data_IF_660497130288
#
_entry.id   IF_660497130288
#
_cell.length_a   1.000
_cell.length_b   1.000
_cell.length_c   1.000
_cell.angle_alpha   90.00
_cell.angle_beta   90.00
_cell.angle_gamma   90.00
#
_symmetry.space_group_name_H-M   'P 1'
#
loop_
_entity.id
_entity.type
_entity.pdbx_description
1 polymer ?
#
# COMPACT_ATOMS: atom_id res chain seq x y z
N UNK A 1 -30.85 41.23 7.73
CA UNK A 1 -31.68 42.34 7.79
C UNK A 1 -32.99 42.43 7.05
N UNK A 2 -31.99 41.56 5.48
CA UNK A 2 -32.89 42.10 4.26
C UNK A 2 -34.26 40.97 4.18
N UNK A 3 -34.46 39.80 4.41
CA UNK A 3 -35.35 39.01 5.17
C UNK A 3 -36.60 39.56 5.40
N UNK A 4 -36.83 40.29 6.32
CA UNK A 4 -38.23 40.73 6.66
C UNK A 4 -38.58 42.35 5.83
N UNK A 5 -38.10 43.06 4.93
CA UNK A 5 -38.72 43.55 4.20
C UNK A 5 -40.03 43.29 3.28
N UNK A 6 -39.41 42.04 2.81
CA UNK A 6 -40.13 41.72 1.31
C UNK A 6 -41.49 40.86 2.50
N UNK A 7 -41.52 40.63 3.39
CA UNK A 7 -43.06 39.84 3.85
C UNK A 7 -43.98 40.55 4.31
N UNK A 8 -43.87 41.98 4.29
CA UNK A 8 -44.11 42.99 5.20
C UNK A 8 -45.37 44.18 3.33
N UNK A 9 -44.52 43.92 2.41
CA UNK A 9 -45.32 44.60 1.17
C UNK A 9 -46.45 43.22 0.39
N UNK A 10 -46.15 41.94 1.01
CA UNK A 10 -47.25 41.34 0.44
C UNK A 10 -48.57 41.53 1.04
N UNK A 11 -48.42 41.08 2.07
CA UNK A 11 -49.52 41.48 3.17
C UNK A 11 -50.72 42.94 3.47
N UNK A 12 -49.91 43.70 2.73
CA UNK A 12 -50.80 45.17 2.68
C UNK A 12 -51.70 45.30 1.16
N UNK A 13 -51.18 44.84 -0.17
CA UNK A 13 -52.19 44.62 -1.09
C UNK A 13 -53.51 43.60 -1.23
N UNK A 14 -53.94 43.21 -0.34
CA UNK A 14 -54.91 41.76 -0.18
C UNK A 14 -56.26 42.74 0.55
N UNK A 15 -56.51 44.14 0.81
CA UNK A 15 -57.37 44.48 1.64
C UNK A 15 -57.67 45.88 0.94
N UNK A 16 -58.39 46.16 -0.11
CA UNK A 16 -58.86 47.53 -0.76
C UNK A 16 -59.41 47.40 -1.86
N UNK A 17 -60.46 46.86 -1.85
CA UNK A 17 -61.39 46.97 -3.21
C UNK A 17 -63.31 46.22 -2.81
N UNK A 18 -63.58 47.03 -2.09
CA UNK A 18 -65.13 46.50 -1.80
C UNK A 18 -65.65 46.85 -3.18
N UNK A 19 -66.75 46.36 -3.70
CA UNK A 19 -68.02 47.19 -4.68
C UNK A 19 -67.80 47.90 -5.97
N UNK A 20 -67.65 47.09 -7.00
CA UNK A 20 -68.12 47.43 -8.09
C UNK A 20 -68.65 46.66 -9.09
N UNK A 21 -69.13 45.42 -8.89
CA UNK A 21 -69.89 44.31 -10.03
C UNK A 21 -70.88 45.19 -10.61
N UNK A 22 -70.78 46.32 -11.25
CA UNK A 22 -71.92 46.98 -12.29
C UNK A 22 -72.05 45.99 -13.49
N UNK A 23 -72.81 45.41 -13.70
CA UNK A 23 -73.04 44.53 -14.81
C UNK A 23 -72.95 45.52 -16.41
N UNK A 24 -72.29 44.71 -16.64
CA UNK A 24 -71.56 45.35 -18.12
C UNK A 24 -72.23 44.11 -18.80
N UNK A 25 -73.21 43.60 -19.22
CA UNK A 25 -73.71 42.89 -20.15
C UNK A 25 -72.81 43.28 -21.77
N UNK A 26 -71.70 42.29 -21.40
CA UNK A 26 -70.90 42.12 -23.45
C UNK A 26 -72.03 41.47 -23.57
N UNK A 27 -72.31 41.52 -24.90
CA UNK A 27 -73.28 40.97 -25.89
C UNK A 27 -72.24 39.47 -26.49
N UNK A 28 -72.87 38.52 -26.32
CA UNK A 28 -72.53 37.35 -26.89
C UNK A 28 -71.90 37.50 -28.26
N UNK A 29 -70.66 37.69 -29.08
CA UNK A 29 -70.43 37.60 -30.25
C UNK A 29 -68.89 37.62 -30.44
N UNK A 30 -68.49 36.84 -30.51
CA UNK A 30 -67.33 36.20 -30.89
C UNK A 30 -66.47 34.71 -30.26
N UNK A 31 -66.79 33.82 -30.66
CA UNK A 31 -66.54 32.37 -30.52
C UNK A 31 -65.04 31.88 -30.44
N UNK A 32 -64.30 33.11 -31.00
CA UNK A 32 -62.76 32.45 -31.27
C UNK A 32 -62.22 32.93 -29.72
N UNK A 33 -62.09 34.34 -29.02
CA UNK A 33 -61.09 34.65 -27.98
C UNK A 33 -61.08 33.45 -27.05
N UNK A 34 -62.41 33.12 -26.49
CA UNK A 34 -62.25 32.32 -25.51
C UNK A 34 -60.70 31.40 -25.45
N UNK A 35 -61.49 30.67 -27.04
CA UNK A 35 -60.17 29.31 -26.66
C UNK A 35 -58.91 29.91 -26.78
N UNK A 36 -58.18 30.92 -27.26
CA UNK A 36 -56.77 31.69 -26.76
C UNK A 36 -56.19 31.52 -25.74
N UNK A 37 -57.07 32.35 -24.89
CA UNK A 37 -57.11 33.31 -23.68
C UNK A 37 -57.10 32.00 -22.51
N UNK A 38 -57.38 30.61 -22.93
CA UNK A 38 -57.38 29.26 -21.87
C UNK A 38 -56.07 28.53 -22.57
N UNK A 39 -55.89 28.27 -23.92
CA UNK A 39 -54.77 27.81 -24.38
C UNK A 39 -53.46 28.72 -23.85
N UNK A 40 -53.12 30.14 -24.18
CA UNK A 40 -52.49 30.85 -23.17
C UNK A 40 -52.28 30.66 -21.93
N UNK A 41 -52.88 30.30 -20.97
CA UNK A 41 -53.20 30.15 -19.90
C UNK A 41 -52.75 28.25 -19.62
N UNK A 42 -52.74 27.49 -20.30
CA UNK A 42 -52.13 26.33 -20.08
C UNK A 42 -51.02 26.38 -20.62
N UNK A 43 -49.88 26.84 -21.52
CA UNK A 43 -48.85 27.46 -21.92
C UNK A 43 -48.44 27.92 -20.62
N UNK A 44 -49.04 29.39 -20.07
CA UNK A 44 -48.20 29.46 -19.09
C UNK A 44 -48.11 28.49 -17.48
N UNK A 45 -49.25 27.76 -17.20
CA UNK A 45 -49.34 26.78 -16.15
C UNK A 45 -48.10 25.92 -16.26
N UNK A 46 -47.77 25.26 -17.85
CA UNK A 46 -46.91 24.21 -18.22
C UNK A 46 -45.79 24.87 -18.09
N UNK A 47 -45.61 26.51 -18.56
CA UNK A 47 -44.04 26.77 -18.38
C UNK A 47 -43.77 26.50 -16.51
N UNK A 48 -44.62 27.51 -16.16
CA UNK A 48 -44.60 27.65 -14.40
C UNK A 48 -44.09 26.18 -13.67
N UNK A 49 -44.98 25.14 -14.37
CA UNK A 49 -44.36 23.59 -13.36
C UNK A 49 -42.97 23.28 -14.42
N UNK A 50 -42.73 23.34 -15.78
CA UNK A 50 -41.25 23.26 -15.94
C UNK A 50 -40.31 24.08 -15.32
N UNK A 51 -40.67 25.31 -14.92
CA UNK A 51 -39.74 26.17 -14.15
C UNK A 51 -39.68 25.35 -13.12
N UNK A 52 -40.52 25.39 -12.13
CA UNK A 52 -40.80 24.76 -10.70
C UNK A 52 -39.83 23.79 -10.52
N UNK A 53 -39.70 22.20 -11.78
CA UNK A 53 -39.00 21.12 -11.67
C UNK A 53 -37.60 21.37 -11.93
N UNK A 54 -37.30 22.69 -12.74
CA UNK A 54 -36.40 22.72 -13.12
C UNK A 54 -35.47 23.23 -11.93
N UNK A 55 -35.95 24.27 -10.65
CA UNK A 55 -35.30 24.68 -10.03
C UNK A 55 -35.67 23.77 -8.64
N UNK A 56 -35.90 22.63 -8.62
CA UNK A 56 -36.03 21.02 -7.59
C UNK A 56 -34.79 20.57 -8.11
N UNK A 57 -34.75 20.49 -9.30
CA UNK A 57 -33.49 19.65 -10.13
C UNK A 57 -32.35 21.06 -9.90
N UNK A 58 -32.21 21.92 -9.66
CA UNK A 58 -31.04 22.90 -9.57
C UNK A 58 -31.02 22.85 -7.85
N UNK A 59 -31.82 22.52 -7.18
CA UNK A 59 -31.70 22.77 -6.04
C UNK A 59 -31.06 21.16 -5.47
N UNK A 60 -31.39 19.92 -5.98
CA UNK A 60 -31.19 18.55 -5.92
C UNK A 60 -29.21 18.62 -6.21
N UNK A 61 -29.10 19.26 -7.49
CA UNK A 61 -27.56 18.77 -7.79
C UNK A 61 -26.77 19.80 -6.73
N UNK A 62 -27.41 21.29 -6.43
CA UNK A 62 -26.42 22.15 -5.18
C UNK A 62 -26.45 21.43 -3.96
N UNK A 63 -27.15 20.46 -3.86
CA UNK A 63 -27.33 19.67 -2.75
C UNK A 63 -25.88 18.81 -2.82
N UNK A 64 -26.23 17.81 -4.03
CA UNK A 64 -24.92 16.77 -4.58
C UNK A 64 -23.65 17.72 -4.31
N UNK A 65 -23.25 18.79 -5.13
CA UNK A 65 -22.59 19.47 -4.72
C UNK A 65 -22.05 20.10 -3.44
N UNK A 66 -22.75 20.73 -2.70
CA UNK A 66 -22.69 20.31 -1.21
C UNK A 66 -21.33 19.38 -0.42
N UNK A 67 -22.45 18.09 -0.56
CA UNK A 67 -21.98 16.84 -0.35
C UNK A 67 -20.59 16.13 -0.98
N UNK A 68 -20.43 16.66 -2.08
CA UNK A 68 -18.98 16.14 -2.93
C UNK A 68 -17.86 17.15 -2.28
N UNK A 69 -18.00 18.39 -1.84
CA UNK A 69 -17.18 19.21 -1.45
C UNK A 69 -16.92 19.26 0.01
N UNK A 70 -17.73 18.78 0.68
CA UNK A 70 -17.42 18.44 1.92
C UNK A 70 -17.13 17.11 2.07
N UNK A 71 -17.07 15.95 1.13
CA UNK A 71 -16.15 14.75 1.50
C UNK A 71 -14.68 15.22 0.58
N UNK A 72 -14.29 15.82 -0.50
CA UNK A 72 -12.96 16.36 -0.49
C UNK A 72 -12.62 17.04 0.49
N UNK A 73 -13.06 17.74 1.00
CA UNK A 73 -12.30 18.92 2.40
C UNK A 73 -11.77 17.71 3.25
N UNK A 74 -12.51 16.47 3.97
CA UNK A 74 -12.38 15.55 4.44
C UNK A 74 -11.13 14.42 4.29
N UNK A 75 -11.57 14.53 3.16
CA UNK A 75 -10.04 13.83 2.06
C UNK A 75 -8.47 14.54 2.37
N UNK A 76 -9.19 15.68 2.18
CA UNK A 76 -7.56 16.67 1.77
C UNK A 76 -7.37 16.95 3.62
N UNK A 77 -7.91 16.84 4.87
CA UNK A 77 -7.18 17.01 6.06
C UNK A 77 -6.89 15.36 6.31
N UNK A 78 -7.42 14.68 6.12
CA UNK A 78 -7.06 13.39 6.29
C UNK A 78 -5.94 13.10 5.34
N UNK A 79 -5.10 13.52 3.94
CA UNK A 79 -4.39 13.36 3.69
C UNK A 79 -3.07 14.31 4.34
N UNK A 80 -3.26 15.41 4.97
CA UNK A 80 -2.87 16.17 5.85
C UNK A 80 -2.47 15.43 6.77
N UNK A 81 -2.89 14.76 7.65
CA UNK A 81 -3.02 13.97 8.84
C UNK A 81 -1.71 12.84 8.36
N UNK A 82 -2.01 12.28 7.58
CA UNK A 82 -0.98 11.24 6.92
C UNK A 82 0.56 11.80 6.81
N UNK A 83 0.54 13.10 6.06
CA UNK A 83 1.55 13.63 5.74
C UNK A 83 2.39 14.25 7.59
N UNK A 84 1.34 14.36 8.25
CA UNK A 84 2.30 14.72 9.56
C UNK A 84 2.42 13.86 10.16
N UNK A 85 1.81 12.23 9.99
CA UNK A 85 2.72 11.13 10.47
C UNK A 85 3.66 10.95 10.40
N UNK A 86 3.96 10.40 8.41
CA UNK A 86 5.04 10.30 8.21
C UNK A 86 6.09 11.40 8.70
N UNK A 87 5.80 12.33 8.53
CA UNK A 87 7.07 13.05 9.26
C UNK A 87 7.52 13.35 10.66
N UNK A 88 6.26 12.72 11.61
CA UNK A 88 6.70 12.46 12.75
C UNK A 88 7.52 11.02 13.47
N UNK A 89 7.29 10.28 12.41
CA UNK A 89 7.75 9.13 11.92
C UNK A 89 9.43 9.28 11.40
N UNK A 90 9.66 9.85 10.30
CA UNK A 90 10.56 10.31 9.82
C UNK A 90 11.82 10.97 11.19
N UNK A 91 11.35 11.99 12.03
CA UNK A 91 11.79 12.49 12.74
C UNK A 91 12.44 12.22 13.97
N UNK A 92 11.37 10.95 14.37
CA UNK A 92 11.86 10.33 15.52
C UNK A 92 12.58 9.19 15.01
N UNK A 93 12.77 7.93 13.61
CA UNK A 93 13.92 7.82 13.44
C UNK A 93 15.27 8.24 13.23
N UNK A 94 15.00 9.71 12.74
CA UNK A 94 16.38 10.61 12.86
C UNK A 94 16.99 10.62 14.46
N UNK A 95 15.93 11.36 15.19
CA UNK A 95 16.60 11.08 16.67
C UNK A 95 16.93 10.13 17.36
N UNK A 96 16.31 8.93 17.03
CA UNK A 96 16.94 7.70 17.41
C UNK A 96 18.52 7.25 16.83
N UNK A 97 18.39 7.40 15.99
CA UNK A 97 19.46 6.95 15.03
C UNK A 97 20.77 8.32 15.51
N UNK A 98 20.72 9.40 15.57
CA UNK A 98 21.09 10.79 16.72
C UNK A 98 21.34 10.00 17.94
N UNK A 99 20.54 9.65 18.59
CA UNK A 99 20.96 9.23 20.01
C UNK A 99 21.99 8.04 19.83
N UNK A 100 21.48 6.99 19.34
CA UNK A 100 22.52 5.77 18.94
C UNK A 100 23.98 6.49 18.87
N UNK A 101 24.09 7.60 17.55
CA UNK A 101 25.32 8.28 16.98
C UNK A 101 25.75 8.69 18.72
N UNK A 102 25.46 9.64 19.16
CA UNK A 102 25.63 10.35 20.31
C UNK A 102 26.09 8.95 21.71
N UNK A 103 25.66 8.33 22.39
CA UNK A 103 26.10 7.27 22.61
C UNK A 103 27.17 6.15 22.06
N UNK A 104 27.44 6.17 21.02
CA UNK A 104 28.71 5.70 20.56
C UNK A 104 29.73 6.97 20.55
N UNK A 105 29.66 8.08 20.55
CA UNK A 105 30.91 9.01 20.97
C UNK A 105 30.86 9.11 22.58
N UNK A 106 29.68 9.08 23.19
CA UNK A 106 30.31 8.69 24.64
C UNK A 106 31.03 7.47 25.00
N UNK A 107 30.24 6.25 24.57
CA UNK A 107 30.99 5.44 24.83
C UNK A 107 32.84 5.33 24.37
N UNK A 108 32.84 6.08 23.83
CA UNK A 108 34.57 6.41 22.97
C UNK A 108 34.83 7.20 23.42
N UNK A 109 34.34 8.46 24.23
CA UNK A 109 34.80 9.22 25.01
C UNK A 109 35.14 8.69 26.14
N UNK A 110 34.35 7.86 26.64
CA UNK A 110 34.57 7.16 28.10
C UNK A 110 36.28 6.00 28.34
N UNK A 111 35.89 5.35 26.83
CA UNK A 111 37.16 4.26 26.25
C UNK A 111 38.65 5.22 26.26
N UNK A 112 38.31 6.67 26.01
CA UNK A 112 39.76 7.23 25.60
C UNK A 112 40.24 8.21 27.29
N UNK A 113 38.83 8.26 27.99
CA UNK A 113 38.95 8.67 29.12
C UNK A 113 39.51 7.71 30.17
N UNK A 114 39.51 6.73 29.95
CA UNK A 114 39.68 5.31 30.57
C UNK A 114 41.30 5.34 30.08
N UNK A 115 41.93 5.12 28.84
CA UNK A 115 42.80 4.97 28.59
C UNK A 115 43.70 6.20 28.84
N UNK A 116 42.96 7.48 28.94
CA UNK A 116 44.14 8.76 29.22
C UNK A 116 44.06 8.54 30.72
N UNK A 117 43.37 8.11 31.57
CA UNK A 117 43.22 7.72 33.16
C UNK A 117 44.41 6.75 33.67
N UNK A 118 44.06 5.35 32.74
CA UNK A 118 45.15 4.34 32.69
C UNK A 118 46.63 5.06 32.50
N UNK A 119 46.75 5.48 31.61
CA UNK A 119 47.97 5.91 31.03
C UNK A 119 48.95 7.58 31.80
N UNK A 120 47.73 8.31 32.20
CA UNK A 120 48.17 9.07 33.77
C UNK A 120 48.36 8.56 34.71
N UNK A 121 47.53 7.61 35.29
CA UNK A 121 47.78 6.66 36.33
C UNK A 121 49.13 6.01 36.21
N UNK A 122 49.97 5.58 35.22
CA UNK A 122 51.22 5.40 34.59
C UNK A 122 51.94 6.68 34.44
N UNK A 123 51.64 8.09 34.83
CA UNK A 123 52.59 9.29 34.70
C UNK A 123 53.23 9.43 35.78
N UNK A 124 53.10 8.84 36.82
CA UNK A 124 53.92 8.87 38.51
C UNK A 124 54.84 8.29 38.42
N UNK A 125 54.79 7.16 37.40
CA UNK A 125 56.18 6.22 37.01
C UNK A 125 56.12 6.43 36.01
N UNK A 126 56.41 7.39 34.93
CA UNK A 126 56.40 7.62 33.39
C UNK A 126 58.26 8.82 33.52
N UNK A 127 58.70 8.18 35.33
CA UNK A 127 59.98 9.50 34.66
C UNK A 127 60.88 8.58 35.10
N UNK A 128 61.04 7.52 34.14
CA UNK A 128 62.16 6.88 34.55
C UNK A 128 61.91 5.91 33.42
N UNK A 129 61.89 5.81 32.35
CA UNK A 129 62.05 4.95 30.98
C UNK A 129 62.10 5.52 29.66
N UNK A 130 63.04 6.14 29.24
CA UNK A 130 63.38 6.91 28.17
C UNK A 130 64.54 6.18 27.56
N UNK A 131 65.03 5.03 28.18
CA UNK A 131 66.05 4.27 27.46
C UNK A 131 65.58 2.80 27.55
N UNK A 132 64.98 2.00 26.71
CA UNK A 132 65.01 1.27 25.74
C UNK A 132 63.80 0.91 24.79
N UNK A 133 63.42 1.75 24.39
CA UNK A 133 61.90 1.28 23.32
C UNK A 133 63.12 1.24 21.71
N UNK A 134 63.15 -0.08 21.46
CA UNK A 134 63.63 -0.52 20.26
C UNK A 134 63.18 0.11 19.06
N UNK A 135 64.13 0.63 18.17
CA UNK A 135 63.90 1.79 16.90
C UNK A 135 62.82 1.29 16.05
N UNK A 136 63.11 -0.12 15.59
CA UNK A 136 61.68 -0.67 14.85
C UNK A 136 60.48 -0.25 15.87
N UNK A 137 60.15 -0.11 16.72
CA UNK A 137 58.88 -0.03 17.74
C UNK A 137 58.42 1.54 17.24
N UNK A 138 59.42 2.21 17.87
CA UNK A 138 59.25 3.42 17.51
C UNK A 138 58.41 4.27 16.07
N UNK A 139 59.01 3.54 15.43
CA UNK A 139 59.27 3.27 14.07
C UNK A 139 57.69 3.04 13.54
N UNK A 140 57.68 1.44 13.73
CA UNK A 140 56.52 1.43 13.33
C UNK A 140 55.04 2.24 13.94
N UNK A 141 54.85 2.74 15.20
CA UNK A 141 53.91 3.58 15.69
C UNK A 141 53.93 5.17 14.95
N UNK A 142 55.04 5.54 14.45
CA UNK A 142 55.12 7.14 13.99
C UNK A 142 54.57 6.52 12.18
N UNK A 143 54.79 5.23 11.83
CA UNK A 143 54.24 4.76 10.22
C UNK A 143 52.44 4.83 10.84
N UNK A 144 51.93 3.57 11.92
CA UNK A 144 51.01 4.28 12.22
C UNK A 144 49.83 5.11 11.96
N UNK A 145 50.84 6.09 12.71
CA UNK A 145 50.11 7.58 12.89
C UNK A 145 50.21 8.58 11.56
N UNK A 146 51.04 7.95 10.42
CA UNK A 146 51.07 8.56 9.56
C UNK A 146 50.04 8.42 8.46
N UNK A 147 49.74 7.04 8.87
CA UNK A 147 48.65 6.34 7.87
C UNK A 147 47.45 6.66 8.52
N UNK A 148 47.18 6.76 9.66
CA UNK A 148 45.63 7.22 10.37
C UNK A 148 45.48 8.30 10.28
N UNK A 149 46.48 9.42 9.93
CA UNK A 149 45.87 10.48 9.28
C UNK A 149 46.23 10.70 7.84
N UNK A 150 46.36 10.21 7.42
CA UNK A 150 46.67 9.80 5.55
C UNK A 150 45.31 9.57 5.67
N UNK A 151 44.71 8.49 6.16
CA UNK A 151 43.12 8.02 6.08
C UNK A 151 41.91 9.00 6.36
N UNK A 152 42.47 9.54 7.40
CA UNK A 152 41.46 10.74 7.99
C UNK A 152 41.62 11.97 7.18
N UNK A 153 42.97 12.29 5.92
CA UNK A 153 42.43 13.40 5.04
C UNK A 153 42.45 13.07 4.13
N UNK A 154 42.62 11.58 3.72
CA UNK A 154 41.55 11.07 2.74
C UNK A 154 40.04 11.07 3.25
N UNK A 155 39.45 10.47 4.19
CA UNK A 155 38.03 10.76 4.66
C UNK A 155 37.16 12.22 4.30
N UNK A 156 38.05 13.07 5.14
CA UNK A 156 37.97 14.61 4.92
C UNK A 156 37.87 15.33 3.08
N UNK A 157 38.61 14.62 2.37
CA UNK A 157 38.45 14.64 1.21
C UNK A 157 37.65 13.92 0.64
N UNK A 158 37.15 13.02 0.81
CA UNK A 158 35.66 12.76 0.20
C UNK A 158 34.54 12.79 0.83
N UNK A 159 34.70 13.29 1.93
CA UNK A 159 33.26 14.51 2.50
C UNK A 159 33.29 15.59 1.37
N UNK A 160 34.37 16.38 1.62
CA UNK A 160 34.11 17.20 1.27
C UNK A 160 34.12 17.50 -0.34
N UNK A 161 34.36 16.54 -1.13
CA UNK A 161 33.60 15.97 -2.69
C UNK A 161 32.36 15.74 -2.52
N UNK A 162 31.72 14.81 -1.80
CA UNK A 162 30.64 14.70 -1.72
C UNK A 162 29.35 15.68 -1.40
N UNK A 163 30.47 16.69 -0.67
CA UNK A 163 29.11 18.03 -0.03
C UNK A 163 29.01 18.69 -1.69
N UNK A 164 30.16 19.01 -1.96
CA UNK A 164 30.45 20.09 -3.30
C UNK A 164 29.89 19.19 -4.40
N UNK A 165 29.89 18.12 -4.47
CA UNK A 165 28.57 17.26 -5.05
C UNK A 165 27.12 17.65 -4.98
N UNK A 166 26.68 17.58 -4.00
CA UNK A 166 25.23 17.52 -3.54
C UNK A 166 24.93 19.17 -3.71
N UNK A 167 26.31 20.00 -3.16
CA UNK A 167 25.35 21.68 -3.83
C UNK A 167 25.46 21.71 -5.00
N UNK A 168 26.52 21.20 -5.79
CA UNK A 168 26.36 21.35 -7.74
C UNK A 168 24.94 20.49 -8.13
N UNK A 169 24.19 19.80 -7.37
CA UNK A 169 23.36 19.31 -7.31
C UNK A 169 21.80 19.78 -6.92
N UNK A 170 22.23 20.50 -5.95
CA UNK A 170 21.01 21.08 -5.39
C UNK A 170 20.94 22.80 -6.19
N UNK A 171 22.32 23.30 -6.50
CA UNK A 171 21.78 24.52 -7.63
C UNK A 171 21.92 24.23 -8.95
N UNK A 172 21.83 22.84 -9.62
CA UNK A 172 21.00 22.54 -10.52
C UNK A 172 19.71 22.24 -10.36
N UNK A 173 19.48 21.82 -9.28
CA UNK A 173 17.78 21.72 -8.56
C UNK A 173 17.30 22.61 -8.86
N UNK A 174 18.06 23.75 -8.20
CA UNK A 174 17.48 25.26 -8.11
C UNK A 174 17.15 26.37 -9.26
N UNK A 175 18.30 25.79 -10.44
CA UNK A 175 18.12 26.72 -11.58
C UNK A 175 17.15 25.76 -12.37
N UNK A 176 16.58 24.13 -12.79
CA UNK A 176 15.42 24.28 -13.11
C UNK A 176 14.57 24.29 -12.78
N UNK A 177 14.30 24.41 -11.29
CA UNK A 177 13.09 25.12 -10.37
C UNK A 177 13.11 26.69 -11.26
N UNK A 178 14.00 27.59 -11.09
CA UNK A 178 13.42 28.31 -11.67
C UNK A 178 13.10 28.50 -13.28
N UNK A 179 13.76 27.80 -14.10
CA UNK A 179 13.18 28.00 -15.41
C UNK A 179 12.09 27.08 -15.52
N UNK A 180 11.45 26.67 -14.55
CA UNK A 180 9.71 25.89 -14.64
C UNK A 180 8.68 26.69 -14.28
N UNK A 181 9.34 28.02 -12.96
CA UNK A 181 8.58 28.94 -12.76
C UNK A 181 8.43 30.01 -14.01
N UNK A 182 9.54 30.13 -14.09
CA UNK A 182 9.59 31.19 -15.70
C UNK A 182 8.80 30.31 -16.86
N UNK A 183 8.61 29.05 -16.75
CA UNK A 183 7.72 28.43 -17.77
C UNK A 183 6.58 28.78 -17.52
N UNK A 184 5.98 28.30 -16.50
CA UNK A 184 5.04 28.56 -15.71
C UNK A 184 4.45 30.05 -15.87
N UNK A 185 5.02 30.91 -15.51
CA UNK A 185 4.60 32.61 -15.78
C UNK A 185 4.14 32.73 -17.02
N UNK A 186 5.05 32.13 -17.87
CA UNK A 186 4.85 32.57 -19.46
C UNK A 186 3.28 32.04 -19.59
N UNK A 187 3.40 30.79 -19.82
CA UNK A 187 1.52 29.91 -19.55
C UNK A 187 0.69 30.74 -19.25
N UNK A 188 0.94 31.03 -17.99
CA UNK A 188 -0.02 31.93 -16.98
C UNK A 188 -0.27 33.23 -18.26
N UNK A 189 0.79 33.72 -18.12
CA UNK A 189 0.03 34.92 -18.43
C UNK A 189 -0.26 34.91 -20.62
N UNK A 190 0.29 33.66 -21.38
CA UNK A 190 -0.69 33.37 -22.41
C UNK A 190 -1.77 33.01 -22.34
N UNK A 191 -2.55 32.33 -20.79
CA UNK A 191 -3.53 31.96 -20.94
C UNK A 191 -4.58 32.91 -20.01
N UNK A 192 -4.29 33.91 -19.44
CA UNK A 192 -4.73 35.11 -19.49
C UNK A 192 -4.91 35.78 -20.18
N UNK A 193 -4.15 35.72 -21.20
CA UNK A 193 -4.71 36.77 -22.55
C UNK A 193 -5.60 36.19 -23.49
N UNK A 194 -5.62 34.83 -23.80
CA UNK A 194 -6.27 34.20 -24.07
C UNK A 194 -7.49 34.20 -23.58
N UNK A 195 -7.67 33.98 -22.32
CA UNK A 195 -9.13 34.62 -21.42
C UNK A 195 -9.77 35.64 -21.75
N UNK A 196 -9.08 36.71 -21.16
CA UNK A 196 -9.32 38.38 -21.95
C UNK A 196 -10.04 38.30 -23.44
N UNK A 197 -8.93 37.29 -24.29
CA UNK A 197 -9.65 37.39 -26.01
C UNK A 197 -11.03 36.79 -25.78
N UNK A 198 -11.51 35.78 -24.84
CA UNK A 198 -12.85 34.93 -24.77
C UNK A 198 -13.51 35.81 -24.17
N UNK A 199 -13.27 36.70 -23.30
CA UNK A 199 -14.43 37.35 -22.26
C UNK A 199 -14.24 38.83 -23.06
N UNK A 200 -13.75 39.23 -23.47
CA UNK A 200 -13.70 40.91 -24.06
C UNK A 200 -12.68 41.79 -23.08
N UNK A 201 -11.91 42.60 -23.58
CA UNK A 201 -11.48 43.62 -23.38
C UNK A 201 -11.76 44.17 -22.70
N UNK A 202 -13.48 44.34 -22.42
CA UNK A 202 -13.78 45.48 -21.45
C UNK A 202 -14.48 45.01 -19.85
N UNK A 203 -14.33 43.87 -19.86
CA UNK A 203 -14.55 42.88 -18.48
C UNK A 203 -13.31 42.80 -18.09
N UNK A 204 -13.77 42.89 -16.55
CA UNK A 204 -12.28 42.50 -15.92
C UNK A 204 -12.50 41.16 -15.55
N UNK A 205 -11.55 40.26 -15.11
CA UNK A 205 -11.16 38.61 -15.16
C UNK A 205 -11.57 38.33 -14.15
N UNK A 206 -11.38 39.41 -12.94
CA UNK A 206 -11.54 38.79 -11.16
C UNK A 206 -13.04 38.88 -11.20
N UNK A 207 -13.92 39.67 -11.96
CA UNK A 207 -15.26 39.30 -11.74
C UNK A 207 -15.63 38.05 -12.31
N UNK A 208 -15.43 37.62 -13.54
CA UNK A 208 -15.73 36.52 -14.27
C UNK A 208 -15.06 35.21 -13.33
N UNK A 209 -13.91 35.04 -12.75
CA UNK A 209 -13.42 34.23 -11.59
C UNK A 209 -14.12 34.49 -10.21
N UNK A 210 -14.69 35.19 -9.62
CA UNK A 210 -15.19 35.21 -8.28
C UNK A 210 -17.42 35.06 -8.71
N UNK A 211 -17.82 35.56 -9.79
CA UNK A 211 -18.78 34.90 -10.26
C UNK A 211 -19.21 33.66 -10.95
N UNK A 212 -19.29 32.98 -10.05
CA UNK A 212 -19.26 31.51 -10.59
C UNK A 212 -20.32 31.11 -11.76
N UNK A 213 -21.25 31.55 -12.48
CA UNK A 213 -22.44 31.68 -13.01
C UNK A 213 -23.24 31.66 -14.00
N UNK A 214 -22.65 32.96 -14.37
CA UNK A 214 -24.04 33.87 -15.34
C UNK A 214 -23.40 34.39 -16.33
N UNK A 215 -21.90 34.93 -16.50
CA UNK A 215 -21.18 34.89 -17.62
C UNK A 215 -21.09 33.97 -18.76
N UNK A 216 -22.01 34.05 -19.88
CA UNK A 216 -21.86 33.42 -21.06
C UNK A 216 -20.37 34.40 -21.93
N UNK A 217 -19.53 33.77 -21.83
CA UNK A 217 -18.27 34.23 -23.05
C UNK A 217 -18.65 34.61 -24.11
N UNK A 218 -17.70 35.72 -24.61
CA UNK A 218 -17.85 36.12 -25.42
C UNK A 218 -18.09 35.24 -26.92
N UNK A 219 -17.32 34.35 -26.88
CA UNK A 219 -17.65 32.87 -27.95
C UNK A 219 -19.50 32.94 -27.74
N UNK A 220 -19.36 32.14 -27.16
CA UNK A 220 -20.64 31.18 -26.83
C UNK A 220 -21.62 32.53 -27.13
N UNK A 221 -21.96 33.84 -26.79
CA UNK A 221 -22.62 34.85 -27.17
C UNK A 221 -22.43 35.07 -28.73
N UNK A 222 -21.69 35.13 -29.29
CA UNK A 222 -21.38 35.31 -30.98
C UNK A 222 -22.01 34.01 -31.67
N UNK A 223 -21.68 32.85 -30.78
CA UNK A 223 -22.44 31.38 -31.45
C UNK A 223 -23.96 31.58 -31.39
N UNK A 224 -24.03 31.75 -30.29
CA UNK A 224 -25.91 32.09 -30.19
C UNK A 224 -26.27 32.99 -31.19
N UNK A 225 -25.72 34.64 -31.05
CA UNK A 225 -25.83 35.41 -32.06
C UNK A 225 -25.75 34.63 -33.95
N UNK A 226 -24.71 33.98 -33.73
CA UNK A 226 -24.55 34.06 -35.27
C UNK A 226 -25.72 33.15 -36.05
N UNK A 227 -26.14 31.45 -34.51
CA UNK A 227 -27.24 30.80 -34.98
C UNK A 227 -28.42 31.18 -34.96
N UNK A 228 -29.01 32.24 -34.32
CA UNK A 228 -30.00 33.21 -34.23
C UNK A 228 -30.40 33.91 -35.62
N UNK A 229 -29.10 34.42 -36.05
CA UNK A 229 -28.73 35.12 -37.61
C UNK A 229 -29.78 34.62 -38.40
N UNK A 230 -28.63 32.88 -38.35
CA UNK A 230 -28.86 32.00 -39.61
C UNK A 230 -30.24 31.75 -39.52
N UNK A 231 -31.25 30.90 -38.33
CA UNK A 231 -32.58 30.57 -38.60
C UNK A 231 -33.62 32.25 -38.67
N UNK A 232 -32.87 33.29 -38.45
CA UNK A 232 -33.62 34.11 -39.17
C UNK A 232 -33.54 34.72 -40.60
N UNK A 233 -32.69 34.20 -41.15
CA UNK A 233 -32.11 33.99 -42.58
C UNK A 233 -32.55 32.83 -43.05
N UNK A 234 -33.35 31.58 -42.44
CA UNK A 234 -33.67 30.80 -43.09
C UNK A 234 -34.80 30.85 -42.93
N UNK A 235 -35.67 31.53 -41.74
CA UNK A 235 -37.21 31.83 -41.77
C UNK A 235 -37.62 33.05 -42.76
N UNK A 236 -36.44 34.03 -43.42
CA UNK A 236 -36.70 34.50 -44.32
C UNK A 236 -36.83 34.18 -45.92
N UNK A 237 -36.12 33.09 -45.55
CA UNK A 237 -36.03 31.93 -47.02
C UNK A 237 -34.35 32.69 -47.93
N UNK A 238 -33.66 33.21 -47.07
CA UNK A 238 -32.17 33.28 -47.27
C UNK A 238 -31.38 31.85 -47.65
N UNK A 239 -30.71 31.46 -48.28
CA UNK A 239 -30.46 30.18 -48.14
C UNK A 239 -28.89 30.18 -47.82
N UNK A 240 -28.55 29.86 -46.04
CA UNK A 240 -27.50 29.84 -45.79
C UNK A 240 -26.28 29.15 -46.16
N UNK A 241 -25.33 29.39 -46.85
CA UNK A 241 -23.94 28.56 -47.16
C UNK A 241 -23.45 28.33 -46.01
N UNK A 242 -22.56 27.22 -45.93
CA UNK A 242 -22.05 26.66 -44.83
C UNK A 242 -21.16 27.57 -44.67
N UNK A 243 -20.19 27.80 -44.31
CA UNK A 243 -18.84 28.74 -44.30
C UNK A 243 -17.78 27.51 -44.23
N UNK A 244 -17.04 27.56 -45.55
CA UNK A 244 -15.56 27.15 -45.61
C UNK A 244 -14.75 26.36 -44.50
N UNK A 245 -15.43 27.62 -43.26
CA UNK A 245 -14.47 27.65 -42.20
C UNK A 245 -15.03 26.54 -41.39
N UNK A 246 -16.34 26.30 -41.57
CA UNK A 246 -17.10 25.27 -40.42
C UNK A 246 -16.76 23.53 -40.99
N UNK A 247 -16.91 23.84 -42.48
CA UNK A 247 -16.39 22.30 -43.27
C UNK A 247 -15.26 21.89 -42.70
N UNK A 248 -14.07 22.84 -42.73
CA UNK A 248 -12.60 22.58 -42.41
C UNK A 248 -12.51 22.25 -41.07
N UNK A 249 -13.53 23.08 -39.93
CA UNK A 249 -13.56 22.42 -38.55
C UNK A 249 -14.18 21.16 -38.07
N UNK A 250 -15.31 20.97 -38.83
CA UNK A 250 -16.21 19.60 -39.14
C UNK A 250 -14.67 18.42 -39.18
N UNK A 251 -13.87 18.63 -40.84
CA UNK A 251 -12.92 17.75 -40.94
C UNK A 251 -11.67 17.35 -40.08
N UNK A 252 -11.40 18.78 -39.28
CA UNK A 252 -10.78 18.64 -38.21
C UNK A 252 -11.17 17.71 -36.91
N UNK A 253 -12.00 18.16 -36.78
CA UNK A 253 -12.71 17.49 -35.03
C UNK A 253 -12.66 16.07 -35.57
N UNK A 254 -13.28 15.41 -36.71
CA UNK A 254 -13.29 13.89 -37.56
C UNK A 254 -11.43 13.14 -37.22
N UNK A 255 -10.82 14.30 -38.00
CA UNK A 255 -8.76 13.46 -37.63
C UNK A 255 -8.66 13.66 -36.54
N UNK A 256 -9.24 14.20 -35.60
CA UNK A 256 -8.47 14.01 -34.24
C UNK A 256 -9.15 13.49 -33.59
N UNK A 257 -10.45 13.08 -33.85
CA UNK A 257 -11.63 11.73 -33.05
C UNK A 257 -10.83 10.73 -33.70
N UNK A 258 -10.66 10.44 -34.76
CA UNK A 258 -10.42 9.11 -35.48
C UNK A 258 -8.77 8.82 -35.01
N UNK A 259 -8.04 9.95 -35.03
CA UNK A 259 -6.74 9.89 -34.38
C UNK A 259 -6.85 9.52 -32.75
N UNK A 260 -7.58 9.88 -32.30
CA UNK A 260 -7.54 9.52 -30.63
C UNK A 260 -8.38 8.12 -30.45
N UNK A 261 -9.31 8.00 -31.08
CA UNK A 261 -9.43 6.32 -30.79
C UNK A 261 -8.32 5.31 -31.31
N UNK A 262 -7.36 5.85 -32.80
CA UNK A 262 -6.28 5.06 -33.13
C UNK A 262 -5.58 4.70 -31.68
N UNK A 263 -5.23 5.94 -31.12
CA UNK A 263 -4.09 5.90 -29.99
C UNK A 263 -4.59 5.32 -28.77
N UNK A 264 -6.02 5.26 -28.25
CA UNK A 264 -6.53 4.54 -27.36
C UNK A 264 -6.72 2.73 -27.57
N UNK A 265 -6.80 2.92 -28.81
CA UNK A 265 -6.56 1.18 -29.13
C UNK A 265 -5.64 0.90 -29.14
N UNK A 266 -4.35 1.40 -29.89
CA UNK A 266 -3.10 1.12 -29.81
C UNK A 266 -2.22 1.32 -28.48
N UNK A 267 -2.72 2.01 -27.59
CA UNK A 267 -2.44 2.17 -26.03
C UNK A 267 -2.94 0.43 -25.05
N UNK A 268 -4.42 0.40 -25.47
CA UNK A 268 -4.95 -0.83 -24.85
C UNK A 268 -3.98 -2.22 -25.40
N UNK A 269 -3.79 -2.13 -26.59
CA UNK A 269 -2.90 -3.45 -27.16
C UNK A 269 -1.62 -3.42 -26.30
N UNK A 270 -1.11 -2.17 -26.30
CA UNK A 270 0.41 -2.52 -25.47
C UNK A 270 -0.03 -2.82 -24.09
N UNK A 271 -0.97 -1.97 -23.63
CA UNK A 271 -1.24 -2.31 -22.11
C UNK A 271 -1.85 -3.76 -22.10
N UNK A 272 -2.31 -4.70 -22.75
CA UNK A 272 -2.93 -6.27 -23.27
C UNK A 272 -1.41 -6.75 -23.11
N UNK A 273 -0.67 -6.55 -24.06
CA UNK A 273 0.43 -7.25 -24.46
C UNK A 273 1.77 -7.43 -22.72
N UNK A 274 1.51 -5.76 -22.25
CA UNK A 274 2.18 -5.88 -21.30
C UNK A 274 1.74 -7.09 -19.69
N UNK A 275 0.28 -6.86 -20.10
CA UNK A 275 -0.70 -7.65 -18.60
C UNK A 275 0.31 -9.06 -18.99
N UNK A 276 -0.18 -9.63 -20.50
CA UNK A 276 0.67 -10.90 -20.44
C UNK A 276 1.90 -11.19 -20.16
N UNK A 277 2.76 -10.64 -20.86
CA UNK A 277 4.42 -10.94 -20.49
C UNK A 277 4.27 -10.81 -18.80
N UNK A 278 3.52 -10.07 -17.84
CA UNK A 278 3.46 -9.88 -16.48
C UNK A 278 3.16 -11.55 -16.22
N UNK A 279 2.02 -11.70 -16.50
CA UNK A 279 1.41 -13.11 -16.27
C UNK A 279 2.14 -14.35 -16.81
N UNK A 280 3.05 -14.55 -17.84
CA UNK A 280 4.13 -15.16 -17.98
C UNK A 280 5.39 -15.39 -16.94
N UNK A 281 5.77 -13.97 -16.39
CA UNK A 281 6.88 -13.55 -15.58
C UNK A 281 6.28 -14.25 -14.37
N UNK A 282 5.34 -13.82 -13.92
CA UNK A 282 5.25 -14.30 -13.08
C UNK A 282 4.15 -16.12 -12.26
N UNK A 283 4.31 -16.66 -13.08
CA UNK A 283 4.55 -18.07 -14.00
C UNK A 283 5.79 -18.60 -13.84
N UNK A 284 6.63 -18.20 -14.41
CA UNK A 284 8.27 -18.65 -14.17
C UNK A 284 8.96 -18.31 -13.06
N UNK A 285 8.40 -17.07 -12.53
CA UNK A 285 8.56 -16.80 -10.81
C UNK A 285 8.21 -18.01 -9.82
N UNK A 286 7.14 -18.01 -9.96
CA UNK A 286 6.19 -19.24 -8.87
C UNK A 286 7.14 -20.30 -9.39
N UNK A 287 6.83 -20.79 -10.29
CA UNK A 287 8.15 -22.22 -10.83
C UNK A 287 9.25 -22.48 -10.46
N UNK A 288 9.86 -21.25 -10.24
CA UNK A 288 10.99 -20.89 -9.83
C UNK A 288 11.04 -20.90 -8.27
N UNK A 289 10.57 -20.88 -7.79
CA UNK A 289 9.49 -20.44 -6.02
C UNK A 289 9.53 -21.94 -5.70
N UNK A 290 8.90 -23.05 -6.13
CA UNK A 290 8.34 -24.06 -6.11
C UNK A 290 10.15 -24.69 -6.49
N UNK A 291 10.57 -25.03 -7.31
CA UNK A 291 11.91 -25.28 -7.43
C UNK A 291 12.70 -25.41 -6.47
N UNK A 292 12.94 -23.99 -6.26
CA UNK A 292 13.45 -23.48 -4.70
C UNK A 292 13.51 -23.94 -3.30
N UNK A 293 12.17 -24.56 -3.12
CA UNK A 293 12.05 -25.09 -2.55
C UNK A 293 12.19 -26.42 -1.96
N UNK A 294 11.81 -27.52 -3.37
CA UNK A 294 12.07 -28.39 -3.34
C UNK A 294 13.89 -28.57 -3.10
N UNK A 295 14.62 -27.90 -4.01
CA UNK A 295 16.16 -27.97 -3.49
C UNK A 295 16.14 -28.00 -2.14
N UNK A 296 15.69 -26.84 -1.37
CA UNK A 296 16.27 -26.58 -0.35
C UNK A 296 15.57 -27.51 0.53
N UNK A 297 14.63 -28.07 0.48
CA UNK A 297 14.14 -29.34 1.60
C UNK A 297 15.22 -30.95 1.26
N UNK A 298 15.57 -30.80 -0.20
CA UNK A 298 16.34 -31.78 -0.58
C UNK A 298 18.01 -31.64 -0.12
N UNK A 299 18.19 -30.50 -0.05
CA UNK A 299 19.66 -29.68 0.91
C UNK A 299 19.33 -30.35 2.42
N UNK A 300 18.28 -29.64 3.03
CA UNK A 300 18.45 -30.15 4.45
C UNK A 300 18.05 -31.70 4.62
N UNK A 301 17.71 -33.14 3.88
CA UNK A 301 17.46 -34.30 4.02
C UNK A 301 19.19 -34.57 3.74
N UNK A 302 19.47 -33.89 3.09
CA UNK A 302 21.32 -34.24 2.69
C UNK A 302 22.09 -33.97 4.05
N UNK A 303 21.94 -32.47 4.43
CA UNK A 303 22.70 -32.54 5.81
C UNK A 303 22.36 -32.86 7.11
N UNK A 304 20.69 -33.69 7.13
CA UNK A 304 20.15 -34.75 8.18
C UNK A 304 21.06 -36.18 7.97
N UNK A 305 21.28 -36.36 6.58
CA UNK A 305 21.70 -38.03 6.29
C UNK A 305 23.67 -37.89 6.54
N UNK A 306 24.37 -36.80 6.60
CA UNK A 306 25.24 -36.05 6.72
C UNK A 306 25.69 -36.50 8.44
N UNK A 307 24.66 -35.70 9.15
CA UNK A 307 25.03 -36.04 10.88
C UNK A 307 24.56 -36.87 11.01
N UNK A 308 24.14 -38.02 10.55
CA UNK A 308 23.92 -39.09 11.06
C UNK A 308 24.93 -39.91 10.68
N UNK A 309 25.55 -39.60 9.82
CA UNK A 309 26.97 -40.39 9.37
C UNK A 309 28.17 -39.87 10.36
N UNK A 310 27.99 -38.91 10.31
CA UNK A 310 29.56 -38.11 11.61
C UNK A 310 28.73 -38.70 12.95
N UNK A 311 27.59 -39.20 13.30
CA UNK A 311 27.34 -39.06 14.63
C UNK A 311 27.73 -41.30 14.32
N UNK A 312 27.21 -41.68 13.75
CA UNK A 312 27.93 -43.11 13.52
C UNK A 312 29.49 -42.97 13.36
N UNK A 313 30.14 -42.80 12.88
CA UNK A 313 31.57 -42.43 12.66
C UNK A 313 31.98 -42.26 14.04
N UNK A 314 31.92 -41.25 14.77
CA UNK A 314 31.69 -40.71 16.25
C UNK A 314 31.56 -42.07 17.25
N UNK A 315 30.13 -42.92 17.09
CA UNK A 315 30.50 -43.82 17.49
C UNK A 315 31.09 -45.32 17.31
N UNK A 316 31.61 -44.99 15.97
CA UNK A 316 32.48 -46.43 15.67
C UNK A 316 33.98 -45.75 16.45
N UNK A 317 34.39 -44.54 16.23
CA UNK A 317 35.35 -44.33 17.06
C UNK A 317 35.63 -44.42 18.67
N UNK A 318 34.42 -44.43 19.35
CA UNK A 318 34.16 -44.71 20.85
C UNK A 318 34.40 -46.45 20.77
N UNK A 319 33.75 -47.13 20.08
CA UNK A 319 33.72 -48.44 20.02
C UNK A 319 35.49 -48.70 19.85
N UNK A 320 35.80 -48.34 18.72
CA UNK A 320 37.45 -48.55 18.76
C UNK A 320 37.99 -48.37 19.15
N UNK A 321 37.76 -46.95 20.26
CA UNK A 321 38.50 -46.83 21.44
C UNK A 321 38.98 -47.56 22.49
N UNK A 322 37.60 -47.93 23.02
CA UNK A 322 36.60 -49.25 23.48
C UNK A 322 37.88 -50.77 23.64
N UNK A 323 37.54 -51.22 22.69
CA UNK A 323 38.34 -52.46 22.09
C UNK A 323 39.47 -52.40 22.38
N UNK A 324 40.23 -50.85 21.48
CA UNK A 324 41.55 -50.94 22.25
C UNK A 324 42.09 -51.33 23.69
N UNK A 325 40.96 -50.54 24.02
CA UNK A 325 41.20 -50.32 25.80
C UNK A 325 41.70 -51.67 26.32
N UNK A 326 40.45 -52.70 26.06
CA UNK A 326 40.69 -53.57 26.53
C UNK A 326 41.85 -54.18 25.69
N UNK A 327 42.06 -54.60 24.47
CA UNK A 327 43.01 -55.62 24.02
C UNK A 327 44.09 -55.37 24.50
N UNK A 328 44.81 -53.86 24.92
CA UNK A 328 45.75 -53.34 25.67
C UNK A 328 45.38 -53.58 26.86
N UNK A 329 44.34 -53.54 27.91
CA UNK A 329 44.71 -54.67 29.09
C UNK A 329 45.35 -55.86 28.99
N UNK A 330 44.21 -56.77 28.44
CA UNK A 330 44.58 -58.13 27.92
C UNK A 330 46.09 -58.75 27.67
N UNK A 331 46.38 -57.81 26.70
CA UNK A 331 47.94 -57.74 26.58
C UNK A 331 48.93 -57.24 27.71
N UNK A 332 48.81 -56.56 28.75
CA UNK A 332 49.30 -55.96 29.85
C UNK A 332 49.44 -56.66 30.95
N UNK A 333 48.38 -58.01 30.65
CA UNK A 333 48.77 -58.66 31.94
C UNK A 333 48.09 -58.60 33.21
N UNK A 334 47.62 -57.85 33.06
CA UNK A 334 46.26 -57.55 34.31
C UNK A 334 45.37 -58.57 34.49
N UNK A 335 45.84 -58.88 36.06
CA UNK A 335 43.97 -59.88 36.63
C UNK A 335 43.03 -58.71 36.55
N UNK A 336 41.90 -59.72 36.17
CA UNK A 336 40.89 -58.99 36.31
C UNK A 336 40.26 -58.72 37.99
N UNK A 337 39.61 -57.95 38.29
CA UNK A 337 38.89 -57.66 39.56
C UNK A 337 37.57 -58.64 39.35
N UNK A 338 37.45 -59.63 40.51
CA UNK A 338 36.37 -60.27 40.19
C UNK A 338 34.72 -60.18 40.24
N UNK A 339 34.29 -60.29 39.33
CA UNK A 339 32.83 -60.41 39.06
C UNK A 339 32.63 -62.02 39.11
N UNK A 340 31.48 -62.39 39.69
CA UNK A 340 31.29 -63.79 40.00
C UNK A 340 30.83 -64.59 38.52
N UNK A 341 31.67 -65.55 38.42
CA UNK A 341 31.07 -66.75 37.37
C UNK A 341 29.66 -66.93 36.91
N UNK A 342 29.15 -66.46 35.93
CA UNK A 342 28.18 -67.18 35.39
C UNK A 342 28.82 -68.36 33.99
N UNK A 343 28.91 -69.16 34.30
CA UNK A 343 28.88 -70.57 33.80
C UNK A 343 28.69 -70.73 31.95
N UNK A 344 29.75 -70.94 31.73
CA UNK A 344 29.60 -70.97 30.31
C UNK A 344 28.96 -72.85 29.78
N UNK A 345 27.75 -72.52 29.21
CA UNK A 345 26.92 -74.18 28.61
C UNK A 345 27.17 -73.81 27.32
N UNK A 346 27.73 -74.74 26.76
CA UNK A 346 27.57 -75.45 25.30
C UNK A 346 27.07 -75.67 24.76
N UNK A 347 26.80 -75.18 23.41
CA UNK A 347 25.94 -75.39 22.25
C UNK A 347 25.28 -76.65 22.39
N UNK A 348 24.61 -77.31 23.00
CA UNK A 348 23.59 -78.77 22.46
C UNK A 348 22.12 -78.20 22.21
N UNK A 349 21.95 -78.07 21.04
CA UNK A 349 20.25 -78.22 20.23
C UNK A 349 19.65 -78.86 21.22
N UNK A 350 18.35 -78.51 21.33
CA UNK A 350 17.06 -79.07 21.88
C UNK A 350 17.41 -79.07 23.89
N UNK A 351 16.63 -77.56 23.91
CA UNK A 351 16.07 -77.69 25.44
C UNK A 351 15.34 -75.85 25.24
N UNK A 352 13.94 -75.96 25.36
CA UNK A 352 13.31 -75.53 24.52
C UNK A 352 12.78 -74.65 26.36
N UNK A 353 13.89 -73.45 26.53
CA UNK A 353 13.77 -72.71 28.35
C UNK A 353 12.33 -72.27 28.38
N UNK A 354 12.45 -72.85 29.34
CA UNK A 354 10.92 -72.23 30.54
C UNK A 354 11.41 -70.49 30.75
N UNK A 355 10.46 -70.01 30.09
CA UNK A 355 10.85 -68.79 29.96
C UNK A 355 10.47 -67.83 31.59
N UNK A 356 11.60 -67.05 32.41
CA UNK A 356 11.56 -67.01 33.58
C UNK A 356 9.81 -66.38 33.70
N UNK A 357 9.46 -66.08 34.70
CA UNK A 357 8.20 -65.64 34.77
C UNK A 357 7.79 -64.65 35.02
N UNK A 358 9.40 -63.78 35.51
CA UNK A 358 8.98 -62.12 35.63
C UNK A 358 9.34 -61.76 34.10
N UNK A 359 9.83 -62.22 32.99
CA UNK A 359 10.02 -61.91 31.53
C UNK A 359 8.93 -62.18 31.04
N UNK A 360 8.18 -63.09 31.33
CA UNK A 360 6.69 -63.41 30.68
C UNK A 360 6.01 -62.20 31.29
N UNK A 361 5.84 -62.13 32.24
CA UNK A 361 4.98 -60.95 33.20
C UNK A 361 4.80 -59.76 32.45
N UNK A 362 6.41 -59.46 32.42
CA UNK A 362 7.16 -58.23 31.75
C UNK A 362 6.34 -58.08 30.03
N UNK A 363 6.86 -59.56 29.40
CA UNK A 363 6.19 -59.62 27.93
C UNK A 363 4.58 -59.11 27.77
N UNK A 364 4.73 -60.07 28.62
CA UNK A 364 2.24 -59.38 28.96
C UNK A 364 2.11 -58.23 28.95
N UNK A 365 2.88 -57.30 29.75
CA UNK A 365 2.99 -56.44 30.39
C UNK A 365 3.05 -55.08 29.34
N UNK A 366 3.94 -55.42 28.08
CA UNK A 366 4.29 -54.63 27.07
C UNK A 366 3.64 -55.22 25.95
N UNK A 367 2.77 -55.89 25.70
CA UNK A 367 2.05 -56.66 25.03
C UNK A 367 0.44 -55.91 25.24
N UNK A 368 0.25 -55.57 26.46
CA UNK A 368 -0.79 -55.15 27.34
C UNK A 368 -0.58 -53.87 26.43
N UNK A 369 0.64 -53.04 27.23
CA UNK A 369 0.72 -51.42 26.37
C UNK A 369 0.66 -51.44 24.89
N UNK A 370 0.76 -51.91 24.17
CA UNK A 370 1.14 -52.13 22.74
C UNK A 370 0.01 -51.75 22.24
N UNK A 371 -1.05 -53.15 23.11
CA UNK A 371 -2.52 -52.88 22.55
C UNK A 371 -3.17 -51.26 23.01
N UNK A 372 -2.73 -51.03 24.03
CA UNK A 372 -3.58 -49.86 24.86
C UNK A 372 -2.98 -48.61 23.44
N UNK A 373 -2.08 -48.49 22.94
CA UNK A 373 -1.34 -47.63 21.93
C UNK A 373 -1.57 -47.79 20.89
N UNK A 374 -2.05 -49.04 20.50
CA UNK A 374 -2.91 -49.45 19.07
C UNK A 374 -4.16 -48.99 18.88
N UNK A 375 -4.90 -49.15 20.64
CA UNK A 375 -6.44 -48.36 20.59
C UNK A 375 -6.38 -47.01 20.54
N UNK A 376 -5.20 -45.99 21.33
CA UNK A 376 -4.83 -44.73 21.06
C UNK A 376 -4.72 -44.09 19.40
N UNK A 377 -4.03 -44.81 18.81
CA UNK A 377 -4.01 -44.79 17.25
C UNK A 377 -5.48 -44.62 16.58
N UNK A 378 -6.04 -45.87 16.40
CA UNK A 378 -7.41 -46.34 16.09
C UNK A 378 -8.65 -45.40 16.58
N UNK A 379 -8.18 -44.96 17.68
CA UNK A 379 -8.79 -43.55 18.00
C UNK A 379 -8.70 -42.43 17.51
N UNK A 380 -7.45 -41.98 17.29
CA UNK A 380 -6.54 -40.71 16.32
C UNK A 380 -7.43 -40.93 15.25
N UNK A 381 -7.10 -41.90 14.16
CA UNK A 381 -7.17 -42.23 12.62
C UNK A 381 -8.79 -42.17 12.82
N UNK A 382 -9.62 -42.99 13.44
CA UNK A 382 -11.13 -42.32 13.63
C UNK A 382 -11.98 -40.63 13.56
N UNK A 383 -11.00 -40.13 14.47
CA UNK A 383 -10.93 -38.52 14.87
C UNK A 383 -10.66 -37.55 13.03
N UNK A 384 -9.14 -38.53 12.88
CA UNK A 384 -9.14 -37.54 11.59
C UNK A 384 -10.40 -38.16 10.01
N UNK A 385 -10.62 -39.66 10.22
CA UNK A 385 -11.23 -39.75 8.83
C UNK A 385 -12.37 -38.94 9.53
N UNK A 386 -13.04 -38.34 10.35
CA UNK A 386 -14.42 -37.90 11.15
C UNK A 386 -13.90 -36.62 10.44
N UNK A 387 -13.05 -35.85 10.45
CA UNK A 387 -12.13 -34.38 10.54
C UNK A 387 -12.54 -34.51 8.73
N UNK A 388 -11.72 -35.64 7.96
CA UNK A 388 -11.61 -35.74 6.95
C UNK A 388 -12.78 -35.46 6.27
N UNK A 389 -13.96 -36.37 6.40
CA UNK A 389 -15.38 -36.50 6.24
C UNK A 389 -16.43 -35.04 6.51
N UNK A 390 -16.09 -34.89 7.52
CA UNK A 390 -16.37 -33.36 7.74
C UNK A 390 -16.34 -32.18 6.89
N UNK A 391 -14.62 -32.27 6.72
CA UNK A 391 -14.46 -31.21 5.58
C UNK A 391 -14.94 -31.49 4.48
N UNK A 392 -15.21 -32.80 3.62
CA UNK A 392 -15.82 -33.41 2.22
C UNK A 392 -17.25 -32.95 2.57
N UNK A 393 -18.14 -33.29 3.43
CA UNK A 393 -19.54 -32.86 2.84
C UNK A 393 -19.93 -31.44 3.03
N UNK A 394 -19.42 -30.31 2.71
CA UNK A 394 -19.79 -29.31 2.41
C UNK A 394 -19.57 -28.62 0.40
N UNK A 395 -18.85 -29.93 -0.03
CA UNK A 395 -18.13 -29.68 -1.23
C UNK A 395 -18.66 -30.74 -2.20
N UNK A 396 -19.92 -31.10 -2.68
CA UNK A 396 -20.21 -32.13 -3.58
C UNK A 396 -21.81 -32.30 -4.02
N UNK A 397 -21.94 -31.33 -4.93
CA UNK A 397 -23.16 -31.85 -5.88
C UNK A 397 -22.95 -31.24 -7.27
N UNK A 398 -22.60 -32.11 -8.62
CA UNK A 398 -22.31 -31.96 -9.99
C UNK A 398 -21.21 -32.60 -10.71
N UNK A 399 -21.17 -33.72 -11.56
CA UNK A 399 -20.33 -34.31 -12.31
C UNK A 399 -20.04 -33.44 -13.56
N UNK A 400 -18.61 -33.50 -13.95
CA UNK A 400 -18.77 -33.30 -15.38
C UNK A 400 -17.43 -32.74 -15.71
N UNK A 401 -16.30 -33.72 -15.95
CA UNK A 401 -15.07 -33.60 -17.36
C UNK A 401 -14.61 -32.03 -17.41
N UNK A 402 -13.48 -31.97 -17.37
CA UNK A 402 -12.04 -31.02 -18.00
C UNK A 402 -11.89 -30.18 -16.54
N UNK A 403 -10.47 -30.53 -16.13
CA UNK A 403 -9.84 -29.86 -15.38
C UNK A 403 -9.33 -28.40 -16.17
N UNK A 404 -9.63 -27.24 -15.38
CA UNK A 404 -8.72 -26.23 -15.19
C UNK A 404 -8.56 -25.83 -13.79
N UNK A 405 -7.70 -24.63 -13.92
CA UNK A 405 -6.34 -24.46 -13.09
C UNK A 405 -6.36 -23.93 -11.37
N UNK A 406 -5.66 -24.04 -10.50
CA UNK A 406 -5.78 -24.16 -8.76
C UNK A 406 -5.18 -22.23 -9.00
N UNK A 407 -6.35 -21.94 -8.46
CA UNK A 407 -6.32 -20.44 -7.87
C UNK A 407 -5.87 -20.82 -6.45
N UNK A 408 -5.03 -19.50 -5.46
CA UNK A 408 -4.58 -19.54 -4.51
C UNK A 408 -5.05 -19.45 -3.41
N UNK A 409 -4.76 -19.68 -2.42
CA UNK A 409 -4.50 -19.32 -0.96
C UNK A 409 -5.20 -17.90 -0.21
N UNK A 410 -6.20 -17.24 -0.52
CA UNK A 410 -6.27 -16.15 -0.30
C UNK A 410 -7.48 -16.25 0.79
N UNK A 411 -8.40 -17.46 0.95
CA UNK A 411 -9.21 -17.53 1.90
C UNK A 411 -8.79 -17.45 3.51
N UNK A 412 -7.05 -17.89 3.63
CA UNK A 412 -6.82 -17.89 4.64
C UNK A 412 -6.15 -16.26 5.49
N UNK A 413 -5.78 -15.69 4.41
CA UNK A 413 -5.58 -14.20 4.59
C UNK A 413 -6.89 -12.96 4.60
N UNK A 414 -7.83 -13.58 4.34
CA UNK A 414 -9.07 -12.76 4.23
C UNK A 414 -9.70 -13.28 6.06
N UNK A 415 -9.66 -14.41 6.63
CA UNK A 415 -9.85 -14.54 7.84
C UNK A 415 -8.94 -13.63 8.84
N UNK A 416 -8.02 -14.00 8.53
CA UNK A 416 -6.66 -13.15 9.09
C UNK A 416 -7.32 -11.52 9.50
N UNK A 417 -7.17 -11.16 8.48
CA UNK A 417 -7.92 -9.63 7.98
C UNK A 417 -9.33 -9.68 8.47
N UNK A 418 -10.09 -10.27 9.10
CA UNK A 418 -11.53 -10.02 9.34
C UNK A 418 -11.00 -10.21 10.77
N UNK A 419 -10.53 -11.10 11.42
CA UNK A 419 -10.25 -11.15 12.97
C UNK A 419 -9.30 -9.85 13.65
N UNK A 420 -8.02 -9.06 12.41
CA UNK A 420 -7.83 -7.90 12.71
C UNK A 420 -8.54 -6.73 12.83
N UNK A 421 -9.95 -6.62 11.89
CA UNK A 421 -10.45 -5.54 11.81
C UNK A 421 -11.40 -5.64 12.77
N UNK A 422 -11.90 -6.94 13.69
CA UNK A 422 -12.61 -7.21 14.82
C UNK A 422 -12.06 -6.49 15.94
N UNK A 423 -10.22 -6.90 16.05
CA UNK A 423 -9.95 -6.43 16.98
C UNK A 423 -9.55 -5.03 16.89
N UNK A 424 -9.77 -4.71 15.82
CA UNK A 424 -9.41 -3.11 15.93
C UNK A 424 -10.60 -2.29 16.52
N UNK A 425 -11.94 -3.34 16.44
CA UNK A 425 -13.39 -2.08 16.34
C UNK A 425 -13.34 -2.21 17.69
N UNK A 426 -13.24 -3.40 18.45
CA UNK A 426 -13.77 -4.04 19.92
C UNK A 426 -12.25 -2.62 20.69
N UNK A 427 -10.70 -2.39 20.18
CA UNK A 427 -10.00 -1.66 20.65
C UNK A 427 -10.92 0.01 20.26
N UNK A 428 -11.61 0.61 19.52
CA UNK A 428 -11.81 1.55 19.21
C UNK A 428 -13.38 1.72 19.82
N UNK A 429 -14.19 0.35 20.26
CA UNK A 429 -15.46 0.48 21.73
C UNK A 429 -14.93 0.60 22.81
N UNK A 430 -13.47 0.34 23.27
CA UNK A 430 -12.64 0.44 24.56
C UNK A 430 -12.43 1.83 24.35
N UNK A 431 -11.68 2.26 23.73
CA UNK A 431 -11.53 3.86 23.77
C UNK A 431 -12.72 4.46 23.87
N UNK A 432 -13.96 4.41 23.15
CA UNK A 432 -15.06 5.06 23.06
C UNK A 432 -15.83 5.04 24.64
N UNK A 433 -15.62 3.91 25.13
CA UNK A 433 -16.23 3.63 26.45
C UNK A 433 -15.60 4.70 27.83
N UNK A 434 -13.70 4.24 27.60
CA UNK A 434 -13.01 4.90 28.42
C UNK A 434 -13.27 6.40 28.19
N UNK A 435 -13.60 6.91 27.65
CA UNK A 435 -13.33 8.32 27.17
C UNK A 435 -14.88 9.61 27.56
N UNK A 436 -15.20 8.58 28.66
CA UNK A 436 -16.93 8.80 29.42
C UNK A 436 -16.15 8.42 30.91
N UNK A 437 -15.04 9.34 31.60
CA UNK A 437 -14.76 9.19 32.43
C UNK A 437 -14.08 10.78 33.51
#
# INVERSE_FOLDING_TARGET
ENTRVLNTVVSETRLQFPSLCRAVRFRRGCCGGNVRWRQMGDVIAHLRAQNQALEAQLAARDAECRELREVAEAAADLQSADQQAAKVIELSKKNRALNLALEKERARVSQLSSEISAGGNGGAAAGVAFGDLDHDSVQNMARGLVEAAAEQADAARQDAAMWKERMQQQTNKMSQMEQRVFAMEIETKKLTRALVREVGEDVPLARVLDEGSDWKGRREQVIALKEQVRQLKMAQGIPVPESRNEAAAKKAIGKISSNRSAEVEKLAGELAAVRADFESMTSKYASAISRRKVLEAELSNFKDKVTVILEKSVNDDKLIAALRAEVNSLRKGDKLPDHPASSGRSINAGSAGVMDEETWQELVGLRRRVRELEGHIDRQEQIVLALSRGSGAAGGAGSGSQAPPSAPVRASVHHKDELAREQIMRLREIERAGGTS
#
